data_IF_851982621641
#
_entry.id   IF_851982621641
#
_cell.length_a   1.000
_cell.length_b   1.000
_cell.length_c   1.000
_cell.angle_alpha   90.00
_cell.angle_beta   90.00
_cell.angle_gamma   90.00
#
_symmetry.space_group_name_H-M   'P 1'
#
loop_
_entity.id
_entity.type
_entity.pdbx_description
1 polymer ?
#
# COMPACT_ATOMS: atom_id res chain seq x y z
N UNK A 1 -16.98 -13.55 12.16
CA UNK A 1 -16.95 -14.44 10.75
C UNK A 1 -15.69 -14.43 10.17
N UNK A 2 -15.29 -15.90 10.23
CA UNK A 2 -14.75 -16.09 8.97
C UNK A 2 -14.12 -15.63 7.48
N UNK A 3 -13.45 -14.43 7.17
CA UNK A 3 -12.89 -14.40 5.92
C UNK A 3 -11.94 -15.19 5.50
N UNK A 4 -12.00 -15.64 4.55
CA UNK A 4 -10.15 -17.00 3.59
C UNK A 4 -10.15 -16.17 2.71
N UNK A 5 -8.89 -15.32 2.55
CA UNK A 5 -8.18 -14.88 1.81
C UNK A 5 -7.48 -15.95 0.73
N UNK A 6 -7.81 -16.05 -0.59
CA UNK A 6 -6.72 -17.10 -1.47
C UNK A 6 -5.80 -16.66 -0.67
N UNK A 7 -4.68 -18.26 -0.86
CA UNK A 7 -3.13 -18.14 -0.38
C UNK A 7 -3.07 -18.78 1.10
N UNK A 8 -4.09 -18.93 1.99
CA UNK A 8 -4.00 -19.27 3.57
C UNK A 8 -3.50 -17.92 4.61
N UNK A 9 -3.99 -17.11 4.14
CA UNK A 9 -4.13 -16.11 5.11
C UNK A 9 -5.74 -16.17 5.85
N UNK A 10 -6.00 -16.04 6.95
CA UNK A 10 -6.85 -15.74 7.90
C UNK A 10 -7.83 -14.49 8.56
N UNK A 11 -8.54 -13.68 8.49
CA UNK A 11 -8.89 -13.12 9.98
C UNK A 11 -9.46 -13.04 10.09
N UNK A 12 -9.36 -13.59 11.97
CA UNK A 12 -10.18 -14.28 12.75
C UNK A 12 -10.45 -12.90 13.68
N UNK A 13 -11.69 -13.79 14.59
CA UNK A 13 -11.93 -12.34 15.61
C UNK A 13 -11.88 -13.40 17.00
N UNK A 14 -11.55 -13.20 17.51
CA UNK A 14 -11.26 -13.43 19.46
C UNK A 14 -11.58 -12.60 20.60
N UNK A 15 -12.39 -12.82 21.06
CA UNK A 15 -12.70 -11.41 22.41
C UNK A 15 -12.57 -10.17 22.39
N UNK A 16 -13.07 -9.57 20.72
CA UNK A 16 -12.57 -8.27 20.57
C UNK A 16 -11.43 -7.37 19.82
N UNK A 17 -10.66 -8.60 19.55
CA UNK A 17 -9.37 -8.51 18.77
C UNK A 17 -9.41 -9.29 17.28
N UNK A 18 -8.75 -8.62 16.41
CA UNK A 18 -9.10 -9.13 14.77
C UNK A 18 -7.59 -9.41 14.74
N UNK A 19 -7.40 -10.71 14.37
CA UNK A 19 -6.02 -11.21 13.88
C UNK A 19 -5.87 -11.49 12.31
N UNK A 20 -4.85 -11.37 11.83
CA UNK A 20 -4.14 -11.85 10.76
C UNK A 20 -3.21 -12.82 10.78
N UNK A 21 -3.61 -13.72 10.04
CA UNK A 21 -3.16 -15.53 10.75
C UNK A 21 -2.80 -15.88 9.39
N UNK A 22 -1.51 -16.65 9.19
CA UNK A 22 -1.03 -17.26 8.01
C UNK A 22 -0.73 -18.62 8.32
N UNK A 23 -1.70 -19.72 7.74
CA UNK A 23 -1.28 -20.98 7.70
C UNK A 23 -1.04 -21.59 6.19
N UNK A 24 0.36 -22.15 6.48
CA UNK A 24 1.23 -22.48 4.86
C UNK A 24 0.76 -24.15 4.92
N UNK A 25 -0.07 -24.25 3.38
CA UNK A 25 -0.26 -25.60 3.11
C UNK A 25 0.26 -26.81 2.95
N UNK A 26 1.79 -26.10 2.77
CA UNK A 26 3.08 -27.18 2.42
C UNK A 26 3.76 -26.87 3.96
N UNK A 27 3.96 -27.96 4.54
CA UNK A 27 4.79 -27.46 6.04
C UNK A 27 6.19 -27.73 5.64
N UNK A 28 6.82 -28.05 4.87
CA UNK A 28 8.21 -28.18 4.03
C UNK A 28 8.71 -26.90 3.97
N UNK A 29 8.12 -25.81 3.12
CA UNK A 29 8.42 -24.77 3.12
C UNK A 29 7.86 -23.71 4.61
N UNK A 30 9.57 -22.85 4.67
CA UNK A 30 9.35 -22.00 5.68
C UNK A 30 9.53 -21.02 5.37
N UNK A 31 8.61 -19.74 6.14
CA UNK A 31 8.30 -18.48 5.37
C UNK A 31 8.31 -17.79 6.97
N UNK A 32 8.93 -16.04 6.15
CA UNK A 32 8.94 -15.39 7.00
C UNK A 32 8.80 -14.44 6.92
N UNK A 33 7.45 -13.11 7.45
CA UNK A 33 7.18 -12.19 7.38
C UNK A 33 7.89 -11.36 8.03
N UNK A 34 8.96 -9.98 7.66
CA UNK A 34 9.50 -9.05 8.41
C UNK A 34 8.88 -7.63 7.60
N UNK A 35 9.19 -6.32 8.86
CA UNK A 35 9.22 -5.37 8.28
C UNK A 35 11.02 -5.34 8.06
N UNK A 36 11.47 -4.64 7.55
CA UNK A 36 12.56 -4.13 7.12
C UNK A 36 13.00 -2.40 7.23
N UNK A 37 14.54 -2.11 7.90
CA UNK A 37 14.66 -0.80 8.57
C UNK A 37 14.01 0.17 7.57
N UNK A 38 13.86 -0.14 6.11
CA UNK A 38 13.32 1.27 5.35
C UNK A 38 11.70 1.31 5.72
N UNK A 39 11.11 0.68 6.15
CA UNK A 39 9.64 0.72 6.47
C UNK A 39 9.00 -0.19 5.36
N UNK A 40 9.53 -1.09 4.84
CA UNK A 40 8.82 -2.23 3.51
C UNK A 40 8.81 -3.50 4.28
N UNK A 41 7.67 -3.92 4.12
CA UNK A 41 7.46 -5.41 4.05
C UNK A 41 7.66 -6.29 3.06
N UNK A 42 8.63 -7.28 4.21
CA UNK A 42 8.81 -8.25 3.27
C UNK A 42 8.54 -9.52 3.70
N UNK A 43 8.44 -10.79 2.38
CA UNK A 43 8.04 -12.17 3.29
C UNK A 43 9.15 -12.90 2.33
N UNK A 44 9.83 -13.94 2.67
CA UNK A 44 10.98 -14.30 2.45
C UNK A 44 10.60 -15.67 2.68
N UNK A 45 11.10 -16.60 1.86
CA UNK A 45 11.07 -18.06 1.33
C UNK A 45 12.66 -18.46 1.87
N UNK A 46 13.00 -19.64 3.01
CA UNK A 46 13.78 -20.32 3.03
C UNK A 46 13.85 -21.42 1.78
N UNK A 47 15.17 -21.10 0.88
CA UNK A 47 15.42 -22.08 0.04
C UNK A 47 16.52 -23.46 0.59
N UNK A 48 16.19 -24.50 0.54
CA UNK A 48 16.83 -25.45 1.23
C UNK A 48 18.40 -25.81 0.18
N UNK A 49 18.01 -25.43 -0.73
CA UNK A 49 19.35 -25.86 -2.06
C UNK A 49 19.96 -24.69 -1.83
N UNK A 50 20.06 -23.75 -1.56
CA UNK A 50 20.88 -22.64 -0.99
C UNK A 50 21.47 -21.88 0.14
N UNK A 51 20.28 -22.64 1.27
CA UNK A 51 21.22 -22.54 2.92
C UNK A 51 20.38 -21.04 2.93
N UNK A 52 19.32 -20.67 2.09
CA UNK A 52 19.49 -19.09 1.99
C UNK A 52 18.10 -18.10 2.56
N UNK A 53 17.92 -17.74 3.15
CA UNK A 53 16.34 -16.64 2.71
C UNK A 53 15.90 -16.10 1.18
N UNK A 54 15.25 -15.76 0.69
CA UNK A 54 15.15 -15.67 -0.75
C UNK A 54 13.49 -14.51 -0.54
N UNK A 55 13.75 -13.51 -0.88
CA UNK A 55 12.81 -12.11 -0.86
C UNK A 55 11.35 -13.11 -1.93
N UNK A 56 10.34 -13.29 -1.57
CA UNK A 56 9.41 -13.56 -1.96
C UNK A 56 8.28 -12.48 -2.87
N UNK A 57 7.91 -11.84 -1.75
CA UNK A 57 7.08 -10.55 -2.04
C UNK A 57 8.25 -9.19 -1.09
N UNK A 58 7.83 -8.00 -1.54
CA UNK A 58 7.94 -6.76 -1.08
C UNK A 58 7.07 -5.82 -1.26
N UNK A 59 6.71 -5.00 -0.21
CA UNK A 59 5.56 -3.68 -0.28
C UNK A 59 6.23 -2.72 0.68
N UNK A 60 5.98 -1.79 0.25
CA UNK A 60 5.57 -1.23 -0.87
C UNK A 60 6.30 -1.30 -2.10
N UNK A 61 6.22 -1.29 -3.15
CA UNK A 61 7.35 -1.46 -4.54
C UNK A 61 6.91 -0.44 -5.51
N UNK A 62 5.61 0.05 -5.62
CA UNK A 62 5.32 1.19 -6.56
C UNK A 62 4.78 2.42 -5.68
N UNK A 63 4.99 3.41 -6.53
CA UNK A 63 4.95 5.20 -5.95
C UNK A 63 3.43 5.12 -5.30
N UNK A 64 2.34 4.00 -5.72
CA UNK A 64 1.09 4.47 -5.51
C UNK A 64 0.52 3.33 -4.45
N UNK A 65 1.30 2.64 -4.19
CA UNK A 65 1.33 1.81 -2.81
C UNK A 65 1.64 2.60 -1.86
N UNK A 66 2.43 3.94 -1.55
CA UNK A 66 2.53 4.89 -0.91
C UNK A 66 1.48 5.46 -0.39
N UNK A 67 0.41 5.35 1.47
CA UNK A 67 -0.05 5.82 1.33
C UNK A 67 -0.06 7.53 0.90
N UNK A 68 -1.24 7.77 0.72
CA UNK A 68 -1.86 9.43 0.13
C UNK A 68 -0.69 9.96 -0.58
N UNK A 69 -0.21 9.09 -1.58
CA UNK A 69 0.86 9.72 -2.62
C UNK A 69 0.30 10.87 -3.52
N UNK A 70 -1.03 10.74 -3.86
CA UNK A 70 -1.53 11.64 -4.36
C UNK A 70 -2.86 12.82 -4.00
N UNK A 71 -2.71 12.76 -3.01
CA UNK A 71 -3.28 14.01 -2.16
C UNK A 71 -4.97 13.15 -1.89
N UNK A 72 -5.77 14.28 -1.37
CA UNK A 72 -7.09 13.93 -1.16
C UNK A 72 -7.85 14.40 -2.18
N UNK A 73 -8.45 13.61 -2.73
CA UNK A 73 -9.68 13.33 -4.26
C UNK A 73 -8.51 13.19 -5.35
N UNK A 74 -7.17 12.76 -5.28
CA UNK A 74 -6.48 11.82 -6.46
C UNK A 74 -6.47 10.60 -6.35
N UNK A 75 -6.37 10.12 -7.61
CA UNK A 75 -6.73 9.21 -7.99
C UNK A 75 -4.54 8.61 -8.37
N UNK A 76 -4.49 7.53 -7.81
CA UNK A 76 -3.00 7.45 -8.25
C UNK A 76 -2.95 5.80 -9.02
N UNK A 77 -2.06 6.21 -10.30
CA UNK A 77 -1.81 5.41 -11.31
C UNK A 77 -0.54 5.07 -11.69
N UNK A 78 0.08 4.15 -11.69
CA UNK A 78 1.34 4.16 -11.89
C UNK A 78 1.50 3.66 -13.58
N UNK A 79 1.08 3.28 -14.05
CA UNK A 79 0.84 3.48 -15.56
C UNK A 79 0.42 4.80 -16.29
N UNK A 80 0.43 5.88 -15.67
CA UNK A 80 -0.09 7.43 -16.35
C UNK A 80 1.01 8.37 -16.01
N UNK A 81 1.19 9.35 -16.90
CA UNK A 81 2.04 10.34 -16.63
C UNK A 81 1.20 11.71 -17.35
N UNK A 82 0.58 12.39 -15.96
CA UNK A 82 1.45 12.47 -14.81
C UNK A 82 0.80 11.17 -13.72
N UNK A 83 1.18 10.68 -12.69
CA UNK A 83 1.34 9.58 -12.02
C UNK A 83 -0.54 9.81 -11.44
N UNK A 84 -0.33 11.06 -10.63
CA UNK A 84 -1.66 11.50 -9.94
C UNK A 84 -2.84 12.74 -11.33
N UNK A 85 -3.57 11.99 -11.10
CA UNK A 85 -5.05 12.54 -11.76
C UNK A 85 -6.07 13.03 -10.70
N UNK A 86 -7.06 14.12 -10.44
CA UNK A 86 -8.08 14.28 -10.19
C UNK A 86 -9.37 13.25 -10.03
N UNK A 87 -10.20 13.22 -9.56
CA UNK A 87 -11.33 12.56 -9.19
C UNK A 87 -12.38 13.34 -10.25
N UNK A 88 -13.42 12.69 -10.70
CA UNK A 88 -14.12 13.79 -11.63
C UNK A 88 -15.07 14.37 -11.16
N UNK A 89 -14.93 15.49 -11.46
CA UNK A 89 -15.47 16.63 -10.59
C UNK A 89 -14.20 17.60 -9.67
N UNK A 90 -13.52 17.26 -9.83
CA UNK A 90 -12.25 18.04 -8.80
C UNK A 90 -11.22 18.35 -9.56
N UNK A 91 -10.77 19.82 -8.80
CA UNK A 91 -9.07 20.12 -9.53
C UNK A 91 -8.54 20.55 -8.54
N UNK A 92 -6.80 20.45 -9.01
CA UNK A 92 -5.86 20.91 -8.18
C UNK A 92 -5.94 22.57 -7.62
N UNK A 93 -6.14 22.04 -5.93
CA UNK A 93 -6.06 23.15 -5.27
C UNK A 93 -4.68 24.16 -5.38
N UNK A 94 -3.51 23.56 -5.82
CA UNK A 94 -2.58 24.46 -6.61
C UNK A 94 -1.99 24.07 -7.50
N UNK A 95 -2.42 24.77 -8.93
CA UNK A 95 -2.03 24.30 -10.56
C UNK A 95 -0.07 23.92 -10.44
N UNK A 96 0.39 25.38 -9.73
CA UNK A 96 2.00 25.35 -9.72
C UNK A 96 2.27 23.91 -9.09
N UNK A 97 1.34 23.65 -8.03
CA UNK A 97 2.37 22.33 -7.38
C UNK A 97 2.15 21.04 -7.77
N UNK A 98 1.23 21.38 -8.58
CA UNK A 98 0.59 19.96 -9.04
C UNK A 98 1.36 19.51 -10.53
N UNK A 99 1.38 20.93 -11.10
CA UNK A 99 2.11 21.21 -12.59
C UNK A 99 4.08 20.56 -12.04
N UNK A 100 4.46 20.56 -11.19
CA UNK A 100 5.70 20.67 -10.34
C UNK A 100 5.73 19.37 -9.77
N UNK A 101 4.65 18.11 -9.65
CA UNK A 101 4.62 16.91 -9.12
C UNK A 101 4.41 16.96 -7.48
N UNK A 102 4.09 18.06 -7.02
CA UNK A 102 3.69 18.24 -5.56
C UNK A 102 2.08 17.61 -5.36
N UNK A 103 1.96 16.97 -4.98
CA UNK A 103 0.51 15.81 -5.11
C UNK A 103 -0.22 15.91 -3.95
N UNK A 104 0.58 15.73 -2.63
CA UNK A 104 0.58 15.93 -1.27
C UNK A 104 -0.29 16.96 -0.67
N UNK A 105 -0.51 18.37 -1.26
CA UNK A 105 -1.31 19.31 -1.01
C UNK A 105 -2.27 18.67 0.32
N UNK A 106 -1.97 18.70 1.92
CA UNK A 106 -2.97 19.40 3.10
C UNK A 106 -3.20 20.60 2.90
N UNK A 107 -4.49 21.09 2.89
CA UNK A 107 -5.25 21.95 3.32
C UNK A 107 -4.69 22.95 4.40
N UNK A 108 -3.58 24.08 3.70
CA UNK A 108 -3.29 24.62 5.28
C UNK A 108 -4.02 25.66 5.55
N UNK A 109 -4.71 26.35 6.38
CA UNK A 109 -5.43 26.99 6.83
C UNK A 109 -5.55 28.54 5.82
N UNK A 110 -6.38 28.32 5.18
CA UNK A 110 -7.14 29.50 3.75
C UNK A 110 -8.39 29.24 3.32
N UNK A 111 -9.45 28.88 3.69
CA UNK A 111 -10.74 28.46 3.43
C UNK A 111 -11.71 27.99 2.01
N UNK A 112 -12.37 27.18 2.11
CA UNK A 112 -13.11 27.24 1.15
C UNK A 112 -12.57 25.66 0.32
N UNK A 113 -12.73 24.68 0.84
CA UNK A 113 -13.78 23.08 0.80
C UNK A 113 -12.53 22.52 -0.32
N UNK A 114 -13.32 21.52 -0.91
CA UNK A 114 -12.99 20.72 -2.26
C UNK A 114 -13.25 21.76 -3.06
N UNK A 115 -12.16 21.94 -4.31
CA UNK A 115 -12.31 23.06 -5.28
C UNK A 115 -13.40 21.65 -6.61
N UNK A 116 -14.43 22.63 -7.02
CA UNK A 116 -14.68 21.66 -7.53
C UNK A 116 -15.44 22.36 -9.10
N UNK A 117 -14.90 21.50 -10.05
CA UNK A 117 -14.65 22.40 -11.45
C UNK A 117 -16.61 22.91 -11.78
#
# INVERSE_FOLDING_TARGET
MTANYLYGFRLDEDRGATFFTYTMNNSSQTVRFRIRWDGREEQVLWDEGRKAWTTFWLQPTRDCEHYNRCGNFGICDNSKSPLCSCLRGFEPASRTDWDNGNWTDKLGEGGFGPVFK
#
